data_IF_571538762131
#
_entry.id   IF_571538762131
#
_cell.length_a   1.000
_cell.length_b   1.000
_cell.length_c   1.000
_cell.angle_alpha   90.00
_cell.angle_beta   90.00
_cell.angle_gamma   90.00
#
_symmetry.space_group_name_H-M   'P 1'
#
loop_
_entity.id
_entity.type
_entity.pdbx_description
1 polymer ?
#
# COMPACT_ATOMS: atom_id res chain seq x y z
N UNK A 1 -15.74 -14.58 -8.74
CA UNK A 1 -14.55 -14.92 -8.06
C UNK A 1 -14.03 -14.36 -6.64
N UNK A 2 -13.74 -13.81 -5.86
CA UNK A 2 -12.92 -13.37 -5.18
C UNK A 2 -11.29 -13.87 -5.35
N UNK A 3 -10.33 -12.93 -5.81
CA UNK A 3 -9.36 -13.53 -5.79
C UNK A 3 -8.98 -13.05 -4.42
N UNK A 4 -8.45 -13.54 -3.55
CA UNK A 4 -7.90 -13.53 -2.48
C UNK A 4 -6.19 -13.33 -2.39
N UNK A 5 -6.21 -11.81 -2.74
CA UNK A 5 -4.77 -11.36 -3.20
C UNK A 5 -4.07 -12.15 -1.54
N UNK A 6 -3.67 -12.60 -2.37
CA UNK A 6 -1.89 -13.24 -0.78
C UNK A 6 -0.70 -12.83 -0.93
N UNK A 7 -0.93 -11.76 0.34
CA UNK A 7 0.62 -11.19 0.52
C UNK A 7 1.48 -12.18 0.20
N UNK A 8 2.38 -11.57 -0.15
CA UNK A 8 3.96 -12.10 -0.52
C UNK A 8 4.54 -12.17 0.39
N UNK A 9 4.77 -11.60 1.88
CA UNK A 9 5.00 -11.68 3.21
C UNK A 9 3.85 -12.00 4.00
N UNK A 10 3.82 -13.64 4.26
CA UNK A 10 2.89 -14.12 5.48
C UNK A 10 3.38 -12.55 7.05
N UNK A 11 2.12 -12.35 7.42
CA UNK A 11 1.83 -11.47 8.69
C UNK A 11 2.02 -10.13 8.18
N UNK A 12 2.67 -9.50 7.36
CA UNK A 12 2.92 -8.01 7.06
C UNK A 12 0.99 -7.35 7.18
N UNK A 13 0.26 -8.41 7.04
CA UNK A 13 -1.09 -7.73 6.83
C UNK A 13 -1.61 -6.42 7.18
N UNK A 14 -1.13 -6.50 8.51
CA UNK A 14 -1.63 -5.50 9.47
C UNK A 14 -1.08 -4.23 9.14
N UNK A 15 0.51 -4.05 8.81
CA UNK A 15 1.17 -2.95 8.93
C UNK A 15 0.83 -2.29 7.16
N UNK A 16 0.73 -3.25 6.35
CA UNK A 16 0.12 -3.01 5.18
C UNK A 16 -1.40 -2.25 4.97
N UNK A 17 -2.43 -2.67 6.00
CA UNK A 17 -3.58 -1.86 5.95
C UNK A 17 -3.19 -0.57 6.60
N UNK A 18 -2.43 -0.57 7.78
CA UNK A 18 -2.28 0.91 8.26
C UNK A 18 -1.89 1.56 7.50
N UNK A 19 -1.06 1.13 6.63
CA UNK A 19 -0.16 1.92 5.70
C UNK A 19 -1.33 2.45 4.44
N UNK A 20 -2.35 1.73 4.03
CA UNK A 20 -3.22 2.20 3.19
C UNK A 20 -4.42 3.03 3.64
N UNK A 21 -4.44 2.48 5.11
CA UNK A 21 -5.50 3.58 5.66
C UNK A 21 -4.84 5.41 5.86
N UNK A 22 -3.74 5.05 6.42
CA UNK A 22 -2.85 6.34 6.34
C UNK A 22 -2.87 7.71 5.00
N UNK A 23 -2.48 6.26 3.64
CA UNK A 23 -2.18 7.32 2.65
C UNK A 23 -3.47 7.63 2.28
N UNK A 24 -4.82 6.85 1.90
CA UNK A 24 -5.99 7.21 1.86
C UNK A 24 -6.51 8.45 2.73
N UNK A 25 -6.12 8.45 4.38
CA UNK A 25 -6.37 9.68 5.10
C UNK A 25 -5.62 10.75 4.61
N UNK A 26 -4.39 10.59 4.08
CA UNK A 26 -3.59 12.08 3.19
C UNK A 26 -4.13 12.13 2.05
N UNK A 27 -4.62 11.45 1.13
CA UNK A 27 -4.94 12.07 -0.09
C UNK A 27 -6.57 12.06 0.11
N UNK A 28 -7.29 12.04 0.99
CA UNK A 28 -8.76 12.42 0.58
C UNK A 28 -9.58 11.34 0.29
N UNK A 29 -9.04 10.34 0.16
CA UNK A 29 -9.73 9.01 -0.55
C UNK A 29 -10.21 7.79 0.14
N UNK A 30 -11.83 8.03 0.33
CA UNK A 30 -12.22 6.63 0.53
C UNK A 30 -12.47 5.84 -0.49
N UNK A 31 -11.52 4.82 0.42
CA UNK A 31 -11.81 3.19 -0.34
C UNK A 31 -13.15 2.55 -0.52
N UNK A 32 -13.42 2.58 -1.50
CA UNK A 32 -15.17 1.68 -1.71
C UNK A 32 -15.06 1.54 -3.68
N UNK A 33 -16.07 0.48 -3.22
CA UNK A 33 -16.51 0.27 -5.02
C UNK A 33 -16.96 1.47 -5.47
N UNK A 34 -17.71 2.89 -4.85
CA UNK A 34 -17.90 3.57 -5.61
C UNK A 34 -17.16 4.87 -5.73
N UNK A 35 -15.87 4.42 -5.44
CA UNK A 35 -14.79 5.05 -5.51
C UNK A 35 -14.33 5.51 -6.88
N UNK A 36 -13.46 5.95 -7.37
CA UNK A 36 -12.93 5.77 -8.87
C UNK A 36 -12.07 5.21 -9.02
N UNK A 37 -11.79 3.87 -10.01
CA UNK A 37 -10.29 3.68 -9.47
C UNK A 37 -9.46 4.03 -9.92
N UNK A 38 -9.16 5.32 -10.36
CA UNK A 38 -7.87 5.90 -10.29
C UNK A 38 -7.51 6.63 -8.50
N UNK A 39 -9.04 7.03 -8.30
CA UNK A 39 -8.42 7.19 -6.47
C UNK A 39 -7.93 6.46 -5.90
N UNK A 40 -9.09 5.03 -6.40
CA UNK A 40 -8.41 3.43 -5.55
C UNK A 40 -7.18 3.17 -5.69
N UNK A 41 -6.41 3.71 -7.22
CA UNK A 41 -5.41 3.00 -7.58
C UNK A 41 -4.04 4.06 -6.90
N UNK A 42 -4.20 5.22 -6.55
CA UNK A 42 -3.48 6.12 -6.04
C UNK A 42 -3.20 6.02 -5.07
N UNK A 43 -3.88 5.45 -3.93
CA UNK A 43 -3.25 5.24 -2.24
C UNK A 43 -2.09 3.45 -3.18
N UNK A 44 -2.70 2.85 -3.38
CA UNK A 44 -1.75 1.48 -3.48
C UNK A 44 -0.48 2.05 -4.64
N UNK A 45 -0.80 2.80 -5.42
CA UNK A 45 0.49 3.63 -5.97
C UNK A 45 1.26 3.92 -5.08
N UNK A 46 1.06 4.97 -4.18
CA UNK A 46 1.89 5.45 -2.70
C UNK A 46 2.41 4.25 -2.31
N UNK A 47 1.52 3.22 -1.89
CA UNK A 47 2.18 2.05 -0.54
C UNK A 47 2.84 1.54 -1.32
N UNK A 48 3.03 1.12 -2.75
CA UNK A 48 4.11 0.66 -3.66
C UNK A 48 5.67 1.72 -3.59
N UNK A 49 4.86 2.86 -3.41
CA UNK A 49 6.21 3.89 -3.69
C UNK A 49 7.51 3.82 -2.61
N UNK A 50 6.67 3.88 -1.03
CA UNK A 50 6.64 4.22 0.04
C UNK A 50 7.77 2.53 0.38
N UNK A 51 7.36 1.35 0.22
CA UNK A 51 7.79 0.18 0.60
C UNK A 51 9.15 -0.28 -0.56
N UNK A 52 8.97 0.38 -1.20
CA UNK A 52 10.24 0.47 -2.39
C UNK A 52 11.53 1.14 -2.19
N UNK A 53 10.84 2.52 -1.48
CA UNK A 53 12.09 3.82 -0.88
C UNK A 53 12.52 2.79 0.23
N UNK A 54 11.63 2.51 1.05
CA UNK A 54 12.59 1.50 2.55
C UNK A 54 13.50 0.81 2.28
N UNK A 55 12.88 -0.35 1.29
CA UNK A 55 13.47 -1.10 0.58
C UNK A 55 15.18 -0.61 0.04
N UNK A 56 14.83 0.30 -0.15
CA UNK A 56 16.16 0.94 -1.28
C UNK A 56 16.98 1.32 -0.21
N UNK A 57 16.98 2.24 0.92
CA UNK A 57 17.39 2.39 1.77
C UNK A 57 18.17 1.40 2.69
N UNK A 58 17.26 0.39 2.68
CA UNK A 58 17.78 -0.70 3.74
C UNK A 58 18.94 -1.62 2.92
N UNK A 59 18.70 -1.54 1.49
CA UNK A 59 19.63 -1.88 0.93
C UNK A 59 20.91 -1.46 0.26
N UNK A 60 20.77 0.29 0.29
CA UNK A 60 21.86 1.04 0.03
C UNK A 60 22.69 1.20 1.85
N UNK A 61 21.83 1.25 2.34
CA UNK A 61 23.03 1.07 3.64
C UNK A 61 23.41 -0.40 4.13
N UNK A 62 23.41 -1.06 3.53
CA UNK A 62 24.27 -2.72 3.74
C UNK A 62 25.73 -2.93 3.43
N UNK A 63 26.39 -1.69 2.97
CA UNK A 63 27.76 -1.38 2.67
C UNK A 63 28.88 -0.90 3.39
#
# INVERSE_FOLDING_TARGET
>A
MARRNKLVVPGAQQAIDQMKYEIASEFGVTLGPDTTARANGSVGGEMTKRLVAMAQQQLGGSR
#
